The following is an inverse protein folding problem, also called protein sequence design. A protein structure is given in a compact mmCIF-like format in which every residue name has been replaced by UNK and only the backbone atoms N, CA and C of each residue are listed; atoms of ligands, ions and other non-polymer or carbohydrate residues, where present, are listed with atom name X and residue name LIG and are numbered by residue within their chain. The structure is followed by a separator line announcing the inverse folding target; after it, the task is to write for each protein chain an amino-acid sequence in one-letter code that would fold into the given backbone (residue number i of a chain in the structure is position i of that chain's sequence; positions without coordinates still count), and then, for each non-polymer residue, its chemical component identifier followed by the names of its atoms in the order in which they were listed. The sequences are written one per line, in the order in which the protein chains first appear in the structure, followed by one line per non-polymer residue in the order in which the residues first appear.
data_IF_620733986212
#
_entry.id   IF_620733986212
#
_cell.length_a   1.000
_cell.length_b   1.000
_cell.length_c   1.000
_cell.angle_alpha   90.00
_cell.angle_beta   90.00
_cell.angle_gamma   90.00
#
_symmetry.space_group_name_H-M   'P 1'
#
loop_
_entity.id
_entity.type
_entity.pdbx_description
1 polymer ?
#
# COMPACT_ATOMS: atom_id res chain seq x y z
N UNK A 1 -12.16 7.40 -11.07
CA UNK A 1 -10.56 6.94 -10.00
C UNK A 1 -10.84 6.38 -8.80
N UNK A 2 -10.29 5.36 -8.55
CA UNK A 2 -10.00 4.63 -7.43
C UNK A 2 -10.04 5.55 -6.20
N UNK A 3 -10.68 5.84 -5.04
CA UNK A 3 -10.66 5.57 -3.55
C UNK A 3 -9.68 5.14 -2.69
N UNK A 4 -9.50 6.26 -1.97
CA UNK A 4 -9.46 5.70 -0.68
C UNK A 4 -9.83 4.20 0.45
N UNK A 5 -11.32 4.38 -0.25
CA UNK A 5 -12.07 2.89 0.27
C UNK A 5 -12.12 1.44 -0.61
N UNK A 6 -11.58 2.07 -2.00
CA UNK A 6 -11.10 0.89 -2.36
C UNK A 6 -9.98 0.12 -2.21
N UNK A 7 -8.79 1.01 -1.76
CA UNK A 7 -7.38 0.53 -1.29
C UNK A 7 -7.94 -0.35 0.14
N UNK A 8 -8.55 0.43 0.89
CA UNK A 8 -9.10 -0.41 2.34
C UNK A 8 -9.72 -1.79 1.97
N UNK A 9 -10.68 -1.91 1.27
CA UNK A 9 -11.43 -2.90 0.51
C UNK A 9 -10.48 -4.11 -0.07
N UNK A 10 -9.53 -3.75 -0.66
CA UNK A 10 -8.49 -4.73 -1.44
C UNK A 10 -7.25 -5.45 -0.21
N UNK A 11 -7.03 -4.60 0.79
CA UNK A 11 -6.78 -4.80 1.67
C UNK A 11 -7.57 -5.67 3.08
N UNK A 12 -8.10 -5.60 2.82
CA UNK A 12 -9.02 -7.00 3.63
C UNK A 12 -9.07 -7.83 2.64
N UNK A 13 -9.75 -7.77 1.76
CA UNK A 13 -9.40 -9.05 1.12
C UNK A 13 -7.88 -9.43 0.54
N UNK A 14 -6.47 -9.34 0.91
CA UNK A 14 -5.58 -9.88 0.78
C UNK A 14 -5.62 -10.37 2.43
N UNK A 15 -5.98 -9.67 3.33
CA UNK A 15 -5.99 -10.18 4.88
C UNK A 15 -6.77 -11.89 4.44
N UNK A 16 -7.66 -11.95 4.03
CA UNK A 16 -8.66 -12.96 4.25
C UNK A 16 -8.35 -13.98 3.51
N UNK A 17 -7.51 -13.83 2.21
CA UNK A 17 -6.43 -14.67 1.94
C UNK A 17 -5.08 -14.88 2.52
N UNK A 18 -5.15 -14.74 3.76
CA UNK A 18 -3.62 -14.67 4.07
C UNK A 18 -2.26 -13.88 3.44
N UNK A 19 -2.79 -13.71 2.74
CA UNK A 19 -1.97 -12.87 1.85
C UNK A 19 -1.15 -11.18 2.39
N UNK A 20 -1.57 -11.01 3.53
CA UNK A 20 -1.79 -9.49 4.40
C UNK A 20 -1.56 -9.81 5.95
N UNK A 21 -0.68 -9.67 6.63
CA UNK A 21 -1.33 -9.53 8.20
C UNK A 21 -2.07 -8.58 8.57
N UNK A 22 -3.08 -8.78 9.34
CA UNK A 22 -4.17 -8.36 10.16
C UNK A 22 -4.04 -6.78 10.98
N UNK A 23 -2.40 -6.86 11.33
CA UNK A 23 -1.82 -5.65 11.72
C UNK A 23 -0.26 -5.21 11.71
N UNK A 24 -0.16 -3.83 10.81
CA UNK A 24 0.71 -3.62 10.85
C UNK A 24 1.72 -3.46 11.78
N UNK A 25 2.60 -4.64 11.83
CA UNK A 25 3.64 -5.02 13.01
C UNK A 25 4.41 -3.44 13.25
N UNK A 26 3.94 -2.91 14.13
CA UNK A 26 5.20 -1.21 15.12
C UNK A 26 6.41 -2.22 14.45
N UNK A 27 7.45 -2.23 13.52
CA UNK A 27 8.57 -2.20 13.87
C UNK A 27 9.39 -1.25 14.93
N UNK A 28 9.88 -1.92 15.90
CA UNK A 28 10.56 -1.27 16.79
C UNK A 28 11.72 -0.21 16.50
N UNK A 29 11.89 1.01 17.07
CA UNK A 29 13.55 1.98 16.16
C UNK A 29 14.48 1.00 16.01
N UNK A 30 14.88 1.21 14.88
CA UNK A 30 15.93 0.51 14.12
C UNK A 30 16.28 1.13 13.00
N UNK A 31 17.16 2.02 12.82
CA UNK A 31 18.07 3.02 11.81
C UNK A 31 18.49 1.63 10.68
N UNK A 32 18.05 1.90 9.72
CA UNK A 32 18.53 1.10 8.49
C UNK A 32 17.54 0.36 7.70
N UNK A 33 18.57 1.26 6.38
CA UNK A 33 17.59 1.05 4.75
C UNK A 33 16.92 -0.31 4.63
N UNK A 34 15.79 -0.36 4.49
CA UNK A 34 15.06 -1.40 4.25
C UNK A 34 15.02 -1.95 2.82
N UNK A 35 16.13 -2.20 2.13
CA UNK A 35 15.79 -2.99 1.14
C UNK A 35 15.16 -4.49 1.13
N UNK A 36 14.10 -4.77 0.82
CA UNK A 36 13.06 -5.87 1.38
C UNK A 36 13.88 -6.84 0.55
N UNK A 37 14.86 -8.21 1.18
CA UNK A 37 14.81 -9.19 1.05
C UNK A 37 13.37 -10.12 1.34
N UNK A 38 12.92 -10.10 -0.07
CA UNK A 38 11.19 -10.93 0.06
C UNK A 38 12.17 -12.36 -0.17
N UNK A 39 12.56 -13.18 0.85
CA UNK A 39 12.69 -14.22 0.43
C UNK A 39 13.09 -15.17 1.98
N UNK A 40 12.25 -16.34 2.15
CA UNK A 40 12.29 -17.22 2.99
C UNK A 40 11.85 -16.76 4.92
N UNK A 41 10.48 -17.28 4.68
CA UNK A 41 9.79 -17.35 6.56
C UNK A 41 8.71 -16.24 6.72
N UNK A 42 8.76 -15.01 5.60
CA UNK A 42 7.68 -13.99 6.19
C UNK A 42 6.80 -14.59 5.81
N UNK A 43 5.52 -15.00 6.44
CA UNK A 43 4.26 -14.91 6.45
C UNK A 43 3.76 -14.04 5.45
N UNK A 44 2.78 -13.79 4.50
CA UNK A 44 2.80 -13.81 2.77
C UNK A 44 1.78 -12.11 3.80
N UNK A 45 3.09 -11.03 2.75
CA UNK A 45 2.95 -9.35 3.00
C UNK A 45 2.61 -9.33 1.54
N UNK A 46 1.64 -9.12 0.61
CA UNK A 46 1.43 -8.57 -0.51
C UNK A 46 1.23 -6.92 -0.22
N UNK A 47 1.84 -6.07 -0.41
CA UNK A 47 1.74 -4.49 -0.66
C UNK A 47 0.88 -4.14 -1.40
N UNK A 48 0.00 -3.08 -1.49
CA UNK A 48 -0.94 -2.21 -2.24
C UNK A 48 -0.81 -0.79 -2.52
N UNK A 49 -0.21 -0.62 -4.19
CA UNK A 49 0.85 0.15 -4.58
C UNK A 49 -0.56 0.67 -5.33
N UNK A 50 -0.92 2.45 -4.60
CA UNK A 50 -1.76 3.12 -5.58
C UNK A 50 -0.87 4.06 -6.52
N UNK A 51 -1.54 3.62 -7.56
CA UNK A 51 -1.39 4.29 -9.19
C UNK A 51 -1.60 5.96 -9.26
N UNK A 52 -1.03 6.92 -9.26
CA UNK A 52 -1.66 8.55 -9.29
C UNK A 52 -1.43 9.02 -10.87
N UNK A 53 -2.10 8.95 -11.68
CA UNK A 53 -2.32 8.91 -12.98
C UNK A 53 -3.19 9.58 -13.64
N UNK A 54 -4.07 10.06 -13.16
CA UNK A 54 -5.22 10.95 -13.34
C UNK A 54 -5.41 12.56 -12.69
N UNK A 55 -5.47 13.86 -13.03
CA UNK A 55 -5.49 14.60 -11.96
C UNK A 55 -7.17 14.72 -11.13
N UNK A 56 -7.92 14.40 -11.56
CA UNK A 56 -9.31 13.50 -10.16
C UNK A 56 -8.46 12.68 -8.89
N UNK A 57 -7.14 12.60 -8.87
CA UNK A 57 -7.06 11.50 -8.36
C UNK A 57 -6.10 12.67 -7.18
N UNK A 58 -5.95 13.70 -7.59
CA UNK A 58 -5.26 14.71 -7.00
C UNK A 58 -6.52 15.42 -5.76
N UNK A 59 -7.55 15.64 -5.58
CA UNK A 59 -8.70 15.88 -5.08
C UNK A 59 -8.95 14.95 -3.78
N UNK A 60 -8.30 13.48 -4.05
CA UNK A 60 -8.74 12.31 -2.72
C UNK A 60 -7.27 12.05 -2.31
N UNK A 61 -5.68 12.90 -3.05
CA UNK A 61 -4.41 12.29 -2.40
C UNK A 61 -4.72 11.84 -1.21
N UNK A 62 -4.33 12.97 -0.43
CA UNK A 62 -4.10 12.44 1.30
C UNK A 62 -5.17 11.19 2.29
N UNK A 63 -5.96 10.82 1.63
CA UNK A 63 -7.16 10.07 1.93
C UNK A 63 -5.87 8.48 1.31
N UNK A 64 -5.52 8.84 -0.20
CA UNK A 64 -5.17 7.12 -0.76
C UNK A 64 -3.80 7.32 -0.31
N UNK A 65 -3.00 8.35 0.16
CA UNK A 65 -1.93 8.19 1.09
C UNK A 65 -2.04 7.37 2.03
N UNK A 66 -3.07 7.91 3.30
CA UNK A 66 -3.09 7.64 4.14
C UNK A 66 -3.18 5.81 4.00
N UNK A 67 -3.86 5.37 3.38
CA UNK A 67 -4.23 4.19 3.29
C UNK A 67 -3.72 3.00 2.55
N UNK A 68 -2.95 3.82 1.06
CA UNK A 68 -1.79 2.58 0.70
C UNK A 68 -0.69 2.46 0.68
N UNK A 69 0.02 1.40 0.50
CA UNK A 69 1.47 1.35 1.79
C UNK A 69 2.88 2.08 0.46
N UNK A 70 2.22 1.97 -0.62
CA UNK A 70 3.35 2.73 -1.91
C UNK A 70 2.42 3.80 -2.41
N UNK A 71 2.82 4.51 -2.79
CA UNK A 71 2.56 5.40 -4.50
C UNK A 71 3.95 5.20 -5.54
N UNK A 72 2.47 5.28 -6.65
CA UNK A 72 3.37 5.40 -7.91
C UNK A 72 2.54 6.47 -8.66
N UNK A 73 3.82 7.66 -9.07
CA UNK A 73 3.15 8.29 -9.52
C UNK A 73 3.32 8.31 -11.34
N UNK A 74 2.70 8.04 -12.36
CA UNK A 74 2.88 7.67 -13.45
C UNK A 74 2.02 9.55 -14.16
N UNK A 75 2.90 9.97 -14.31
CA UNK A 75 2.88 11.15 -15.27
C UNK A 75 2.43 11.31 -16.49
N UNK A 76 2.32 10.30 -17.25
CA UNK A 76 1.59 10.00 -18.33
C UNK A 76 0.47 10.75 -18.81
N UNK A 77 -0.38 10.68 -18.10
CA UNK A 77 -2.00 11.08 -17.87
C UNK A 77 -2.50 12.03 -16.53
N UNK A 78 -1.79 12.24 -15.96
CA UNK A 78 -1.17 13.15 -14.71
C UNK A 78 -1.45 14.96 -14.95
#
# INVERSE_FOLDING_TARGET
VRTAKDVRELKDYLRKQGARPARPQKQGDGGGQKHSLFGSEWRAFIPVIAKIEKPQALANLDAIVTEADTIMVARGDL
#
